data_IF_899266735394
#
_entry.id   IF_899266735394
#
_cell.length_a   1.000
_cell.length_b   1.000
_cell.length_c   1.000
_cell.angle_alpha   90.00
_cell.angle_beta   90.00
_cell.angle_gamma   90.00
#
_symmetry.space_group_name_H-M   'P 1'
#
loop_
_entity.id
_entity.type
_entity.pdbx_description
1 polymer ?
#
# COMPACT_ATOMS: atom_id res chain seq x y z
N UNK A 1 24.83 15.46 -5.43
CA UNK A 1 24.43 13.99 -6.31
C UNK A 1 24.85 12.74 -5.55
N UNK A 2 26.15 12.71 -4.97
CA UNK A 2 26.98 11.95 -4.37
C UNK A 2 26.21 11.44 -2.96
N UNK A 3 25.55 12.81 -2.37
CA UNK A 3 25.20 12.48 -0.94
C UNK A 3 23.93 11.24 -1.27
N UNK A 4 22.91 11.79 -2.03
CA UNK A 4 22.08 10.59 -2.28
C UNK A 4 22.27 9.56 -2.74
N UNK A 5 23.03 9.55 -3.58
CA UNK A 5 23.61 7.69 -4.04
C UNK A 5 24.26 7.16 -2.60
N UNK A 6 25.24 7.61 -1.83
CA UNK A 6 25.38 6.96 -1.06
C UNK A 6 24.54 6.74 0.68
N UNK A 7 23.91 8.10 0.47
CA UNK A 7 22.23 7.07 1.43
C UNK A 7 21.32 6.15 0.42
N UNK A 8 21.41 5.90 -0.64
CA UNK A 8 20.71 4.64 -1.05
C UNK A 8 21.49 3.48 -1.57
N UNK A 9 22.99 3.42 -1.17
CA UNK A 9 24.15 2.81 -0.82
C UNK A 9 23.83 2.02 0.44
N UNK A 10 23.28 2.88 1.31
CA UNK A 10 24.32 3.01 2.87
C UNK A 10 22.65 2.26 3.37
N UNK A 11 21.53 2.71 2.67
CA UNK A 11 19.83 1.96 3.15
C UNK A 11 20.33 0.89 2.10
N UNK A 12 21.09 0.49 0.89
CA UNK A 12 21.30 -0.88 0.62
C UNK A 12 22.21 -1.82 1.34
N UNK A 13 23.12 -1.09 1.92
CA UNK A 13 23.51 -1.97 3.17
C UNK A 13 22.84 -2.67 3.85
N UNK A 14 22.03 -1.51 5.03
CA UNK A 14 21.22 -2.31 5.17
C UNK A 14 19.91 -3.54 5.10
N UNK A 15 19.92 -3.48 3.98
CA UNK A 15 19.50 -4.31 2.75
C UNK A 15 20.03 -5.85 2.85
N UNK A 16 21.09 -6.34 3.61
CA UNK A 16 21.65 -7.51 3.24
C UNK A 16 21.35 -7.97 4.67
N UNK A 17 20.33 -7.94 5.78
CA UNK A 17 19.90 -8.26 6.63
C UNK A 17 18.92 -8.82 6.46
N UNK A 18 18.34 -10.01 6.89
CA UNK A 18 16.91 -10.69 6.99
C UNK A 18 16.04 -10.14 7.01
N UNK A 19 15.64 -8.65 7.30
CA UNK A 19 15.21 -7.53 7.64
C UNK A 19 14.44 -7.23 6.37
N UNK A 20 15.36 -7.67 5.02
CA UNK A 20 14.96 -6.46 3.28
C UNK A 20 14.21 -7.70 3.35
N UNK A 21 14.00 -8.89 3.41
CA UNK A 21 12.95 -9.53 3.19
C UNK A 21 11.75 -9.66 3.24
N UNK A 22 11.16 -8.84 4.54
CA UNK A 22 10.02 -8.70 5.24
C UNK A 22 9.78 -7.46 4.40
N UNK A 23 10.61 -6.04 4.37
CA UNK A 23 10.67 -5.10 3.42
C UNK A 23 9.45 -5.56 2.06
N UNK A 24 10.79 -6.17 1.53
CA UNK A 24 10.01 -6.86 0.02
C UNK A 24 8.76 -7.60 0.08
N UNK A 25 9.03 -8.72 0.83
CA UNK A 25 7.61 -9.13 1.20
C UNK A 25 6.67 -8.31 0.97
N UNK A 26 6.19 -7.12 2.00
CA UNK A 26 5.70 -5.96 2.43
C UNK A 26 5.30 -4.91 1.13
N UNK A 27 5.85 -4.46 0.65
CA UNK A 27 6.04 -3.73 -0.80
C UNK A 27 5.49 -4.56 -1.92
N UNK A 28 5.88 -6.13 -1.94
CA UNK A 28 4.89 -7.07 -2.78
C UNK A 28 3.44 -7.18 -2.54
N UNK A 29 3.23 -7.37 -1.35
CA UNK A 29 2.19 -7.49 -0.61
C UNK A 29 0.85 -5.92 -1.09
N UNK A 30 1.43 -4.63 -0.86
CA UNK A 30 0.96 -3.83 -1.53
C UNK A 30 0.84 -3.42 -2.58
N UNK A 31 1.88 -3.71 -2.96
CA UNK A 31 1.74 -3.74 -4.88
C UNK A 31 0.48 -4.51 -5.49
N UNK A 32 0.76 -5.86 -4.83
CA UNK A 32 -0.29 -7.07 -5.37
C UNK A 32 -1.47 -6.19 -5.56
N UNK A 33 -2.25 -5.79 -3.90
CA UNK A 33 -3.49 -5.53 -3.55
C UNK A 33 -3.58 -3.71 -4.17
N UNK A 34 -2.68 -3.34 -4.58
CA UNK A 34 -2.80 -1.74 -5.32
C UNK A 34 -3.15 -2.25 -7.06
N UNK A 35 -2.58 -3.31 -7.37
CA UNK A 35 -2.54 -3.78 -8.23
C UNK A 35 -4.09 -4.57 -9.04
N UNK A 36 -4.58 -5.36 -7.81
CA UNK A 36 -5.79 -5.66 -7.91
C UNK A 36 -6.90 -4.60 -8.02
N UNK A 37 -6.86 -3.49 -7.02
CA UNK A 37 -7.53 -2.59 -7.10
C UNK A 37 -7.62 -2.21 -8.32
N UNK A 38 -6.33 -1.59 -9.00
CA UNK A 38 -5.85 -0.76 -10.47
C UNK A 38 -6.72 -1.55 -11.70
N UNK A 39 -6.95 -3.34 -11.63
CA UNK A 39 -7.43 -3.62 -12.40
C UNK A 39 -8.80 -3.98 -12.42
N UNK A 40 -9.62 -3.64 -11.10
CA UNK A 40 -11.10 -3.24 -11.38
C UNK A 40 -11.69 -2.03 -11.77
N UNK A 41 -10.40 -0.76 -10.98
CA UNK A 41 -10.76 0.27 -11.41
C UNK A 41 -10.47 0.96 -13.17
N UNK A 42 -10.17 -0.28 -13.90
CA UNK A 42 -10.17 0.18 -15.41
C UNK A 42 -10.97 -0.48 -15.43
N UNK A 43 -11.57 -1.39 -15.37
CA UNK A 43 -12.89 -2.26 -16.00
C UNK A 43 -14.29 -1.17 -15.20
N UNK A 44 -14.28 -0.43 -14.14
CA UNK A 44 -14.88 0.79 -14.18
C UNK A 44 -15.01 1.89 -14.37
N UNK A 45 -13.60 2.26 -15.44
CA UNK A 45 -13.79 3.31 -16.47
C UNK A 45 -14.55 3.97 -17.20
N UNK A 46 -15.57 4.45 -17.40
CA UNK A 46 -16.28 5.40 -18.15
C UNK A 46 -15.73 5.77 -19.38
N UNK A 47 -14.37 5.92 -19.50
CA UNK A 47 -13.78 6.47 -20.41
C UNK A 47 -13.31 4.86 -21.29
N UNK A 48 -12.96 3.92 -20.65
CA UNK A 48 -12.45 2.53 -21.25
C UNK A 48 -14.10 2.19 -21.60
N UNK A 49 -15.25 2.26 -20.78
CA UNK A 49 -16.17 1.73 -21.20
C UNK A 49 -16.41 2.65 -22.59
N UNK A 50 -16.15 3.73 -22.78
CA UNK A 50 -16.75 4.54 -24.18
C UNK A 50 -16.30 4.07 -25.38
N UNK A 51 -14.94 3.63 -25.33
CA UNK A 51 -14.04 2.98 -26.31
C UNK A 51 -13.97 1.83 -26.39
N UNK A 52 -15.38 0.88 -25.73
CA UNK A 52 -15.49 -0.18 -25.57
C UNK A 52 -14.51 -1.62 -25.64
N UNK A 53 -13.81 -1.13 -24.76
CA UNK A 53 -12.12 -2.34 -24.50
C UNK A 53 -12.73 -3.50 -24.00
N UNK A 54 -13.64 -2.82 -22.70
CA UNK A 54 -13.82 -3.56 -21.58
C UNK A 54 -15.86 -3.54 -21.83
N UNK A 55 -15.31 -5.19 -22.10
CA UNK A 55 -17.16 -5.87 -21.86
C UNK A 55 -17.68 -5.84 -20.41
N UNK A 56 -17.25 -5.79 -19.44
CA UNK A 56 -17.61 -6.00 -18.29
C UNK A 56 -19.04 -4.78 -17.62
N UNK A 57 -19.89 -6.23 -17.13
CA UNK A 57 -21.36 -5.70 -16.44
C UNK A 57 -20.84 -4.87 -15.06
N UNK A 58 -20.32 -4.11 -15.44
CA UNK A 58 -19.84 -2.64 -14.01
C UNK A 58 -21.34 -1.77 -13.69
N UNK A 59 -21.70 -2.17 -12.84
CA UNK A 59 -23.16 -0.77 -12.05
C UNK A 59 -22.41 0.30 -12.93
N UNK A 60 -22.99 1.43 -13.60
CA UNK A 60 -22.38 2.97 -13.23
C UNK A 60 -22.02 3.61 -12.13
N UNK A 61 -20.79 3.94 -11.94
CA UNK A 61 -20.69 4.91 -10.68
C UNK A 61 -21.01 5.81 -10.61
N UNK A 62 -21.55 6.56 -9.37
CA UNK A 62 -22.34 8.12 -9.01
C UNK A 62 -21.02 8.69 -8.96
N UNK A 63 -20.98 10.19 -8.90
CA UNK A 63 -19.79 11.03 -7.94
C UNK A 63 -19.55 10.22 -6.81
N UNK A 64 -20.33 9.75 -6.26
CA UNK A 64 -20.32 9.92 -4.43
C UNK A 64 -19.32 8.62 -4.14
N UNK A 65 -18.90 7.31 -4.78
CA UNK A 65 -18.49 6.30 -4.81
C UNK A 65 -17.17 6.73 -5.22
N UNK A 66 -16.92 7.60 -6.41
CA UNK A 66 -16.19 8.28 -6.93
C UNK A 66 -14.80 8.22 -5.84
N UNK A 67 -15.25 9.58 -5.48
CA UNK A 67 -14.91 10.27 -4.48
C UNK A 67 -14.28 9.53 -3.29
N UNK A 68 -15.19 8.90 -2.50
CA UNK A 68 -14.98 7.65 -1.29
C UNK A 68 -13.60 6.42 -2.03
N UNK A 69 -13.96 5.94 -3.27
CA UNK A 69 -12.81 5.32 -3.87
C UNK A 69 -11.41 6.38 -3.96
N UNK A 70 -11.28 7.10 -4.48
CA UNK A 70 -9.90 8.23 -4.29
C UNK A 70 -9.47 8.31 -3.02
N UNK A 71 -10.29 9.10 -2.16
CA UNK A 71 -10.04 9.21 -0.82
C UNK A 71 -9.55 7.72 -0.36
N UNK A 72 -9.99 6.66 -0.94
CA UNK A 72 -9.37 5.40 0.24
C UNK A 72 -7.86 5.05 -0.69
N UNK A 73 -7.50 5.07 -1.60
CA UNK A 73 -6.63 5.04 -2.50
C UNK A 73 -5.79 6.24 -1.95
N UNK A 74 -5.83 6.83 -1.63
CA UNK A 74 -5.12 8.09 -0.95
C UNK A 74 -4.29 7.70 0.45
N UNK A 75 -5.23 7.70 1.26
CA UNK A 75 -5.53 6.85 2.95
C UNK A 75 -4.63 5.48 2.89
N UNK A 76 -4.42 4.52 1.58
CA UNK A 76 -4.30 3.40 1.75
C UNK A 76 -2.53 3.58 1.11
N UNK A 77 -2.57 4.70 0.12
CA UNK A 77 -1.04 4.90 -0.42
C UNK A 77 -0.20 5.66 1.30
N UNK A 78 -0.84 6.60 1.96
CA UNK A 78 0.01 7.04 2.91
C UNK A 78 -0.04 6.08 4.06
N UNK A 79 -0.89 5.41 4.52
CA UNK A 79 -1.11 4.21 5.19
C UNK A 79 0.56 3.27 5.28
N UNK A 80 -0.04 2.29 4.17
CA UNK A 80 1.26 1.86 3.58
C UNK A 80 2.74 2.60 3.58
N UNK A 81 2.58 3.82 3.40
CA UNK A 81 3.93 4.48 3.29
C UNK A 81 4.60 4.82 5.09
N UNK A 82 3.76 5.23 5.56
CA UNK A 82 3.89 5.44 7.39
C UNK A 82 4.57 3.73 7.66
N UNK A 83 3.82 2.40 7.53
CA UNK A 83 4.28 1.12 7.82
C UNK A 83 5.35 0.82 7.10
N UNK A 84 6.16 1.15 6.19
CA UNK A 84 7.19 1.05 5.54
C UNK A 84 7.95 1.55 6.57
N UNK A 85 7.63 3.10 6.88
CA UNK A 85 8.59 4.06 7.73
C UNK A 85 9.19 3.42 8.96
N UNK A 86 7.85 3.09 10.08
CA UNK A 86 8.11 2.24 11.08
C UNK A 86 8.67 1.28 11.08
N UNK A 87 8.67 0.10 10.32
CA UNK A 87 9.09 -1.25 10.53
C UNK A 87 10.93 -0.72 9.75
N UNK A 88 11.15 0.41 9.05
CA UNK A 88 12.38 0.66 9.33
C UNK A 88 12.93 1.59 10.29
N UNK A 89 12.61 1.92 11.04
CA UNK A 89 12.10 2.49 12.67
C UNK A 89 12.88 1.19 13.80
N UNK A 90 11.34 0.33 13.50
CA UNK A 90 12.04 -0.81 14.29
C UNK A 90 13.34 -1.73 14.18
N UNK A 91 13.76 -1.61 13.04
CA UNK A 91 14.79 -2.33 12.87
C UNK A 91 16.37 -1.38 12.96
N UNK A 92 16.17 -0.23 13.19
CA UNK A 92 16.95 0.96 13.55
C UNK A 92 17.40 0.79 14.84
N UNK A 93 15.88 0.75 15.87
CA UNK A 93 15.69 0.59 17.46
C UNK A 93 16.44 -0.76 17.87
N UNK A 94 15.98 -1.86 17.36
CA UNK A 94 16.34 -3.14 17.32
C UNK A 94 18.28 -3.05 17.74
N UNK A 95 18.36 -2.49 16.54
CA UNK A 95 20.41 -2.49 15.95
C UNK A 95 20.77 -1.22 17.05
N UNK A 96 20.11 -0.43 18.25
CA UNK A 96 20.61 0.56 19.18
C UNK A 96 20.61 0.02 20.27
N UNK A 97 19.47 -1.44 20.57
CA UNK A 97 19.24 -1.67 21.62
C UNK A 97 18.20 -0.52 22.35
N UNK A 98 17.14 0.21 21.81
CA UNK A 98 16.13 0.69 22.52
C UNK A 98 14.59 0.02 22.49
N UNK A 99 15.01 -0.93 23.71
CA UNK A 99 13.39 -1.61 23.97
C UNK A 99 12.07 -0.79 23.88
N UNK A 100 12.00 0.28 24.26
CA UNK A 100 10.51 0.89 24.27
C UNK A 100 10.50 1.32 23.28
N UNK A 101 11.23 2.48 22.29
CA UNK A 101 10.75 3.05 21.04
C UNK A 101 10.90 1.10 20.10
N UNK A 102 11.37 0.59 20.29
CA UNK A 102 11.24 -0.85 19.28
C UNK A 102 9.90 -1.43 19.53
N UNK A 103 9.33 -1.49 20.07
CA UNK A 103 8.05 -1.60 20.93
C UNK A 103 6.82 -1.07 20.17
N UNK A 104 7.29 0.30 20.51
CA UNK A 104 6.28 1.52 19.73
C UNK A 104 6.47 1.03 18.31
N UNK A 105 7.21 1.34 17.75
CA UNK A 105 7.56 1.26 16.15
C UNK A 105 6.96 -0.10 15.67
N UNK A 106 6.89 -0.75 16.24
CA UNK A 106 6.12 -2.61 16.27
C UNK A 106 4.57 -2.50 16.21
N UNK A 107 4.02 -1.74 17.10
CA UNK A 107 2.95 -1.65 17.86
C UNK A 107 2.28 -0.85 16.12
N UNK A 108 2.77 0.81 15.87
CA UNK A 108 2.67 1.58 14.90
C UNK A 108 2.39 1.26 13.49
N UNK A 109 3.61 0.55 13.14
CA UNK A 109 3.49 -0.84 12.08
C UNK A 109 2.67 -1.50 11.70
N UNK A 110 2.28 -2.21 12.51
CA UNK A 110 0.98 -3.13 13.21
C UNK A 110 0.18 -2.43 12.64
N UNK A 111 -0.37 -1.05 13.65
CA UNK A 111 -1.76 -0.36 13.32
C UNK A 111 -1.93 0.14 12.17
N UNK A 112 -1.00 0.53 11.47
CA UNK A 112 -1.20 1.17 9.97
C UNK A 112 -0.83 0.21 9.08
N UNK A 113 -0.37 -1.03 8.89
CA UNK A 113 -0.39 -2.38 7.95
C UNK A 113 -1.97 -2.50 8.37
N UNK A 114 -2.52 -2.95 9.22
CA UNK A 114 -3.90 -3.44 9.36
C UNK A 114 -4.76 -2.31 8.70
N UNK A 115 -4.14 -1.08 8.84
CA UNK A 115 -5.30 -0.17 8.60
C UNK A 115 -5.38 0.05 6.94
N UNK A 116 -4.23 -0.22 6.60
CA UNK A 116 -3.97 -0.22 4.82
C UNK A 116 -4.29 -1.66 3.78
N UNK A 117 -4.69 -2.62 5.27
CA UNK A 117 -5.15 -3.72 4.93
C UNK A 117 -6.52 -3.69 4.42
N UNK A 118 -7.24 -3.30 5.67
CA UNK A 118 -8.78 -3.12 5.57
C UNK A 118 -9.06 -2.04 4.70
N UNK A 119 -8.34 -1.02 4.52
CA UNK A 119 -8.78 -0.11 3.27
C UNK A 119 -8.51 -0.74 1.80
N UNK A 120 -7.39 -1.87 1.48
CA UNK A 120 -7.78 -2.67 -0.09
C UNK A 120 -8.99 -3.79 0.17
N UNK A 121 -8.91 -4.18 1.01
CA UNK A 121 -10.26 -5.44 1.38
C UNK A 121 -11.31 -4.56 1.17
N UNK A 122 -11.63 -3.31 1.41
CA UNK A 122 -13.20 -2.88 1.69
C UNK A 122 -12.84 -2.12 0.13
N UNK A 123 -12.43 -1.63 -0.43
CA UNK A 123 -11.92 -1.65 -1.88
C UNK A 123 -12.52 -2.82 -2.95
N UNK A 124 -11.90 -3.69 -2.58
CA UNK A 124 -12.14 -4.73 -3.38
C UNK A 124 -13.25 -5.73 -3.02
N UNK A 125 -13.61 -5.55 -1.70
CA UNK A 125 -14.99 -6.04 -2.02
C UNK A 125 -16.19 -5.10 -2.29
N UNK A 126 -15.91 -3.87 -2.17
CA UNK A 126 -16.61 -2.90 -3.25
C UNK A 126 -16.60 -3.08 -4.85
N UNK A 127 -15.52 -3.38 -5.31
CA UNK A 127 -15.69 -3.61 -6.78
C UNK A 127 -16.58 -4.84 -6.70
N UNK A 128 -16.47 -5.89 -5.85
CA UNK A 128 -16.64 -7.53 -6.29
C UNK A 128 -18.50 -7.29 -6.49
N UNK A 129 -18.97 -6.13 -5.47
CA UNK A 129 -20.44 -6.07 -5.34
C UNK A 129 -20.83 -5.46 -6.33
N UNK A 130 -20.25 -4.66 -6.81
CA UNK A 130 -20.62 -3.67 -7.79
C UNK A 130 -20.23 -4.19 -9.66
N UNK A 131 -19.12 -4.77 -9.91
CA UNK A 131 -18.85 -5.88 -11.04
C UNK A 131 -18.64 -7.41 -11.07
N UNK A 132 -19.73 -8.00 -11.41
CA UNK A 132 -20.02 -9.06 -11.48
C UNK A 132 -19.92 -9.55 -12.85
#
# INVERSE_FOLDING_TARGET
MKWILDDIRSAFAALKESSTWLVIGMIALFALLAYAIFQYAIRTDSVLRNLKYTMAACREMTNGPIIFLFCGMMFFLFSAAVTLGEIQRYYHFRRIGSKHEMRQAMKHGIGWGSFAITIAVCGLVFFSMNCT
#
